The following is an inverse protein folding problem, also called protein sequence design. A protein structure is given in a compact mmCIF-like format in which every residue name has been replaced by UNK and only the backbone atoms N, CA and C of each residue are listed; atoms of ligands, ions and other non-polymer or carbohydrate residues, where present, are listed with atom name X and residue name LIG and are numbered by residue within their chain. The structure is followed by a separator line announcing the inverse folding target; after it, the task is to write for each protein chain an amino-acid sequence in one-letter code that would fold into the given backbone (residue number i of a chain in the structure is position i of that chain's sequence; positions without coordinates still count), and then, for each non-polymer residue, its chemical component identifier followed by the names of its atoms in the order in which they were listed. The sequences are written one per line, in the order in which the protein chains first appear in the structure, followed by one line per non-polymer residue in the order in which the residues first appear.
data_IF_812998935065
#
_entry.id   IF_812998935065
#
_cell.length_a   1.000
_cell.length_b   1.000
_cell.length_c   1.000
_cell.angle_alpha   90.00
_cell.angle_beta   90.00
_cell.angle_gamma   90.00
#
_symmetry.space_group_name_H-M   'P 1'
#
loop_
_entity.id
_entity.type
_entity.pdbx_description
1 polymer ?
#
# COMPACT_ATOMS: atom_id res chain seq x y z
N UNK A 1 0.90 12.08 -21.58
CA UNK A 1 1.09 10.41 -21.67
C UNK A 1 1.31 10.38 -20.19
N UNK A 2 1.01 10.71 -19.27
CA UNK A 2 1.99 10.64 -17.72
C UNK A 2 1.31 9.00 -17.19
N UNK A 3 1.18 8.21 -17.62
CA UNK A 3 0.91 6.45 -17.37
C UNK A 3 2.87 6.34 -16.05
N UNK A 4 2.15 6.74 -15.13
CA UNK A 4 2.64 5.70 -14.03
C UNK A 4 4.20 6.27 -13.96
N UNK A 5 4.25 7.69 -13.23
CA UNK A 5 5.64 7.61 -11.98
C UNK A 5 6.07 6.73 -11.52
N UNK A 6 7.00 5.60 -11.75
CA UNK A 6 7.29 4.75 -11.21
C UNK A 6 7.83 4.80 -10.44
N UNK A 7 7.38 4.46 -8.69
CA UNK A 7 7.51 4.52 -7.40
C UNK A 7 8.73 3.67 -7.39
N UNK A 8 10.16 3.77 -7.86
CA UNK A 8 11.23 2.37 -7.96
C UNK A 8 12.27 2.43 -6.87
N UNK A 9 12.72 1.86 -6.07
CA UNK A 9 14.20 1.40 -5.32
C UNK A 9 14.03 2.33 -4.36
N UNK A 10 14.74 3.33 -4.24
CA UNK A 10 14.93 4.10 -2.78
C UNK A 10 13.40 4.80 -2.49
N UNK A 11 12.36 5.53 -3.27
CA UNK A 11 11.91 6.13 -3.16
C UNK A 11 11.10 5.42 -2.70
N UNK A 12 10.53 3.94 -2.62
CA UNK A 12 9.66 2.77 -2.39
C UNK A 12 9.92 2.80 -0.94
N UNK A 13 10.77 2.33 -0.78
CA UNK A 13 11.28 2.22 0.61
C UNK A 13 11.24 3.47 1.46
N UNK A 14 11.67 4.58 1.21
CA UNK A 14 10.85 5.70 2.19
C UNK A 14 9.56 6.42 2.19
N UNK A 15 8.84 5.57 1.41
CA UNK A 15 7.40 6.21 1.01
C UNK A 15 6.85 4.90 2.03
N UNK A 16 7.38 3.85 2.08
CA UNK A 16 7.23 2.53 2.60
C UNK A 16 7.29 2.66 4.58
N UNK A 17 8.35 2.92 4.60
CA UNK A 17 9.12 3.49 5.96
C UNK A 17 7.66 4.30 6.78
N UNK A 18 7.40 6.15 5.81
CA UNK A 18 6.48 6.55 6.21
C UNK A 18 5.20 6.00 6.68
N UNK A 19 4.67 4.83 5.44
CA UNK A 19 3.60 4.94 5.69
C UNK A 19 3.44 3.78 6.71
N UNK A 20 4.32 3.06 6.46
CA UNK A 20 4.39 2.33 8.37
C UNK A 20 4.17 2.82 9.46
N UNK A 21 5.56 3.92 9.62
CA UNK A 21 5.55 4.72 10.93
C UNK A 21 3.84 5.45 11.15
N UNK A 22 3.02 5.88 10.01
CA UNK A 22 2.03 6.22 10.24
C UNK A 22 0.62 5.07 10.73
N UNK A 23 0.73 3.99 9.70
CA UNK A 23 0.31 2.73 10.74
C UNK A 23 0.26 2.25 11.72
N UNK A 24 1.58 2.65 12.38
CA UNK A 24 2.32 2.33 13.74
C UNK A 24 1.29 3.32 14.89
N UNK A 25 1.08 4.48 14.11
CA UNK A 25 0.30 5.81 14.98
C UNK A 25 -1.58 5.36 15.10
N UNK A 26 -1.35 4.04 14.78
CA UNK A 26 -2.97 3.96 14.74
C UNK A 26 -3.78 4.65 13.33
N UNK A 27 -3.14 4.86 11.97
CA UNK A 27 -3.68 5.24 11.51
C UNK A 27 -4.56 4.34 10.27
N UNK A 28 -5.40 4.12 9.92
CA UNK A 28 -5.86 3.45 8.94
C UNK A 28 -5.14 3.52 7.32
N UNK A 29 -5.33 2.16 7.12
CA UNK A 29 -4.95 1.95 5.51
C UNK A 29 -5.19 2.96 4.35
N UNK A 30 -6.92 3.63 4.50
CA UNK A 30 -7.22 4.55 3.87
C UNK A 30 -6.86 6.01 3.99
N UNK A 31 -6.72 5.95 5.26
CA UNK A 31 -6.30 7.95 6.20
C UNK A 31 -4.65 7.74 5.14
N UNK A 32 -4.10 6.39 5.45
CA UNK A 32 -2.60 7.14 4.81
C UNK A 32 -2.91 7.23 2.94
N UNK A 33 -3.95 5.88 2.79
CA UNK A 33 -4.10 6.25 1.32
C UNK A 33 -4.47 7.44 1.25
N UNK A 34 -5.34 7.99 1.17
CA UNK A 34 -6.25 9.54 1.50
C UNK A 34 -4.56 10.73 1.41
N UNK A 35 -4.23 10.29 2.56
CA UNK A 35 -2.50 11.23 3.05
C UNK A 35 -1.65 11.60 1.62
N UNK A 36 -1.80 10.29 1.30
CA UNK A 36 -0.31 10.10 0.37
C UNK A 36 -1.17 10.40 -1.52
N UNK A 37 -2.48 10.42 -1.58
CA UNK A 37 -3.20 10.27 -2.82
C UNK A 37 -2.79 9.08 -3.43
N UNK A 38 -2.67 8.38 -2.96
CA UNK A 38 -2.61 6.60 -3.51
C UNK A 38 -3.61 6.14 -2.99
N UNK A 39 -3.93 5.16 -3.93
CA UNK A 39 -4.63 3.97 -3.52
C UNK A 39 -4.57 2.91 -2.48
N UNK A 40 -5.43 2.43 -2.05
CA UNK A 40 -5.63 1.47 -1.01
C UNK A 40 -4.89 0.44 -1.53
N UNK A 41 -5.02 -0.47 -2.21
CA UNK A 41 -4.24 -1.29 -3.37
C UNK A 41 -2.76 -1.50 -4.00
N UNK A 42 -2.11 -0.14 -3.47
CA UNK A 42 -0.95 0.58 -3.38
C UNK A 42 -0.18 0.65 -2.26
N UNK A 43 -0.81 1.20 -1.15
CA UNK A 43 -0.47 1.18 0.30
C UNK A 43 -0.70 -0.02 0.97
N UNK A 44 -1.79 -1.00 0.49
CA UNK A 44 -1.52 -2.04 1.34
C UNK A 44 -0.40 -3.04 0.97
N UNK A 45 0.05 -2.89 -0.52
CA UNK A 45 1.00 -3.97 -0.91
C UNK A 45 2.35 -3.16 -0.39
N UNK A 46 2.73 -2.03 -0.94
CA UNK A 46 3.73 -0.99 0.17
C UNK A 46 3.96 -1.12 1.67
N UNK A 47 2.91 -1.85 1.81
CA UNK A 47 3.44 -2.05 3.91
C UNK A 47 3.10 -3.11 3.92
N UNK A 48 2.83 -4.38 3.11
CA UNK A 48 2.72 -5.82 2.90
C UNK A 48 4.72 -6.31 2.62
N UNK A 49 5.12 -5.29 1.37
CA UNK A 49 6.52 -5.41 1.01
C UNK A 49 7.47 -4.99 2.12
N UNK A 50 7.10 -3.40 3.09
CA UNK A 50 7.58 -3.21 4.09
C UNK A 50 7.71 -4.12 5.69
N UNK A 51 7.24 -5.57 5.80
CA UNK A 51 6.67 -6.00 6.52
C UNK A 51 6.55 -5.17 7.84
N UNK A 52 5.26 -4.31 7.39
CA UNK A 52 4.23 -3.64 8.31
C UNK A 52 3.88 -4.97 9.25
N UNK A 53 3.73 -4.72 10.77
CA UNK A 53 2.89 -5.70 11.44
C UNK A 53 1.60 -5.33 11.54
N UNK A 54 1.01 -5.52 10.28
CA UNK A 54 -0.23 -5.76 9.68
C UNK A 54 -0.70 -7.14 10.91
N UNK A 55 -1.95 -6.31 11.60
CA UNK A 55 -2.36 -7.55 12.21
C UNK A 55 -3.04 -8.62 11.52
N UNK A 56 -2.39 -9.57 11.56
CA UNK A 56 -2.47 -10.35 10.53
C UNK A 56 -3.94 -11.03 11.14
N UNK A 57 -5.30 -10.81 10.24
CA UNK A 57 -6.75 -11.61 9.89
C UNK A 57 -6.36 -12.55 8.94
N UNK A 58 -6.42 -13.71 9.95
CA UNK A 58 -5.97 -14.66 9.33
C UNK A 58 -6.60 -15.16 7.96
N UNK A 59 -5.23 -15.75 7.24
CA UNK A 59 -6.17 -16.02 5.37
C UNK A 59 -5.57 -15.74 4.52
N UNK A 60 -4.13 -16.67 4.28
CA UNK A 60 -3.98 -17.01 3.30
C UNK A 60 -4.29 -16.15 1.99
N UNK A 61 -4.00 -14.99 1.59
CA UNK A 61 -4.27 -14.46 -0.08
C UNK A 61 -3.39 -14.99 -0.96
N UNK A 62 -3.97 -16.58 -1.32
CA UNK A 62 -3.31 -17.08 -2.69
C UNK A 62 -3.05 -15.83 -3.61
N UNK A 63 -2.29 -15.55 -4.70
CA UNK A 63 -2.67 -15.39 -5.41
C UNK A 63 -3.88 -14.89 -6.18
N UNK A 64 -4.61 -14.00 -5.93
CA UNK A 64 -5.93 -13.54 -6.90
C UNK A 64 -5.00 -12.45 -7.82
N UNK A 65 -4.37 -12.97 -8.84
CA UNK A 65 -4.41 -12.95 -10.14
C UNK A 65 -5.74 -11.96 -10.90
N UNK A 66 -5.37 -10.59 -11.01
CA UNK A 66 -6.89 -10.05 -11.63
C UNK A 66 -8.29 -10.11 -11.34
N UNK A 67 -8.21 -8.81 -10.62
CA UNK A 67 -9.59 -8.28 -10.12
C UNK A 67 -9.78 -6.51 -10.34
N UNK A 68 -9.98 -6.02 -11.29
CA UNK A 68 -10.69 -4.82 -10.99
C UNK A 68 -10.18 -3.16 -11.12
N UNK A 69 -9.42 -3.20 -11.92
CA UNK A 69 -9.63 -1.64 -12.78
C UNK A 69 -10.93 -1.30 -13.63
N UNK A 70 -12.01 -1.53 -12.53
CA UNK A 70 -13.11 -0.95 -13.19
C UNK A 70 -13.17 0.61 -12.34
N UNK A 71 -13.02 1.55 -13.21
CA UNK A 71 -13.74 2.84 -12.55
C UNK A 71 -14.76 2.92 -14.06
N UNK A 72 -16.18 2.52 -13.46
CA UNK A 72 -17.34 2.94 -14.16
C UNK A 72 -17.93 4.39 -13.58
#
# INVERSE_FOLDING_TARGET
MDKGKQITGTARVELAREMKRQYEQGLSIRAIAEAHGRSYGFVHRVLTEAEAPLRNRGGDHRRLEKSGRAKG
#
